data_IF_704186854517
#
_entry.id   IF_704186854517
#
_cell.length_a   1.000
_cell.length_b   1.000
_cell.length_c   1.000
_cell.angle_alpha   90.00
_cell.angle_beta   90.00
_cell.angle_gamma   90.00
#
_symmetry.space_group_name_H-M   'P 1'
#
loop_
_entity.id
_entity.type
_entity.pdbx_description
1 polymer ?
#
# COMPACT_ATOMS: atom_id res chain seq x y z
N UNK A 1 -24.96 -3.51 -2.91
CA UNK A 1 -24.82 -4.41 -2.38
C UNK A 1 -24.80 -5.82 -3.52
N UNK A 2 -25.72 -5.72 -3.64
CA UNK A 2 -25.43 -7.14 -5.00
C UNK A 2 -24.60 -7.51 -5.90
N UNK A 3 -24.30 -6.35 -5.97
CA UNK A 3 -22.42 -6.38 -7.00
C UNK A 3 -21.51 -7.02 -5.92
N UNK A 4 -21.69 -6.69 -4.45
CA UNK A 4 -20.35 -7.33 -3.27
C UNK A 4 -20.83 -8.35 -3.27
N UNK A 5 -22.01 -9.33 -3.43
CA UNK A 5 -22.25 -10.42 -3.05
C UNK A 5 -21.73 -11.41 -3.82
N UNK A 6 -21.37 -12.50 -3.61
CA UNK A 6 -20.52 -14.07 -4.09
C UNK A 6 -20.64 -14.53 -4.92
N UNK A 7 -20.63 -14.38 -6.20
CA UNK A 7 -21.28 -15.05 -6.88
C UNK A 7 -21.53 -16.66 -7.04
N UNK A 8 -22.34 -17.35 -7.02
CA UNK A 8 -22.31 -19.13 -6.95
C UNK A 8 -22.25 -19.88 -5.40
N UNK A 9 -21.66 -20.57 -5.77
CA UNK A 9 -21.33 -21.72 -4.62
C UNK A 9 -20.52 -20.94 -3.81
N UNK A 10 -21.13 -21.36 -2.14
CA UNK A 10 -20.32 -20.50 -0.83
C UNK A 10 -19.05 -21.13 -1.55
N UNK A 11 -17.52 -20.03 -0.53
CA UNK A 11 -16.13 -20.66 -0.81
C UNK A 11 -15.68 -19.66 -0.09
N UNK A 12 -14.97 -20.72 1.22
CA UNK A 12 -14.61 -19.80 2.73
C UNK A 12 -13.65 -19.45 2.20
N UNK A 13 -12.94 -19.43 1.38
CA UNK A 13 -11.31 -18.84 0.66
C UNK A 13 -11.76 -17.63 0.34
N UNK A 14 -12.70 -17.78 -0.42
CA UNK A 14 -13.06 -15.82 -1.60
C UNK A 14 -13.98 -15.58 -1.29
N UNK A 15 -14.61 -16.15 0.13
CA UNK A 15 -15.74 -15.22 0.52
C UNK A 15 -16.41 -14.93 2.19
N UNK A 16 -16.55 -13.91 2.64
CA UNK A 16 -17.16 -14.14 3.77
C UNK A 16 -18.88 -14.31 4.28
N UNK A 17 -19.07 -14.43 5.14
CA UNK A 17 -20.27 -14.83 5.74
C UNK A 17 -20.75 -13.29 5.64
N UNK A 18 -22.19 -12.57 5.39
CA UNK A 18 -22.85 -11.60 6.10
C UNK A 18 -24.23 -11.51 6.77
N UNK A 19 -24.92 -11.03 5.83
CA UNK A 19 -26.24 -11.37 6.51
C UNK A 19 -26.38 -13.16 6.35
N UNK A 20 -27.32 -13.89 7.30
CA UNK A 20 -28.09 -14.83 6.87
C UNK A 20 -28.18 -15.33 5.17
N UNK A 21 -27.40 -16.31 4.65
CA UNK A 21 -27.49 -16.99 3.60
C UNK A 21 -26.78 -16.23 2.40
N UNK A 22 -26.44 -15.09 2.79
CA UNK A 22 -25.76 -14.07 1.74
C UNK A 22 -24.07 -14.11 1.78
N UNK A 23 -23.31 -14.50 0.62
CA UNK A 23 -21.65 -14.25 1.38
C UNK A 23 -21.57 -12.97 0.18
N UNK A 24 -20.00 -12.56 0.32
CA UNK A 24 -19.56 -11.21 -0.19
C UNK A 24 -18.71 -11.81 -0.10
N UNK A 25 -17.93 -10.90 -1.10
CA UNK A 25 -16.52 -11.08 -1.34
C UNK A 25 -15.51 -11.01 -0.26
N UNK A 26 -14.30 -11.48 0.02
CA UNK A 26 -13.26 -11.69 0.77
C UNK A 26 -12.60 -9.83 0.54
N UNK A 27 -12.00 -10.46 -0.56
CA UNK A 27 -11.23 -9.19 -1.45
C UNK A 27 -11.95 -8.73 -2.99
N UNK A 28 -12.06 -7.73 -3.56
CA UNK A 28 -12.92 -7.08 -4.35
C UNK A 28 -12.34 -7.54 -5.55
N UNK A 29 -13.05 -8.01 -6.53
CA UNK A 29 -13.19 -8.38 -7.72
C UNK A 29 -11.53 -7.15 -8.53
N UNK A 30 -11.95 -5.80 -8.61
CA UNK A 30 -11.38 -4.87 -8.78
C UNK A 30 -9.47 -5.40 -8.50
N UNK A 31 -9.05 -5.95 -7.05
CA UNK A 31 -7.87 -6.40 -7.17
C UNK A 31 -7.60 -7.16 -7.68
N UNK A 32 -8.42 -8.34 -7.46
CA UNK A 32 -7.50 -9.73 -8.95
C UNK A 32 -7.39 -8.91 -10.31
N UNK A 33 -8.14 -8.05 -10.92
CA UNK A 33 -7.88 -7.47 -12.09
C UNK A 33 -7.04 -6.61 -12.41
N UNK A 34 -6.75 -5.48 -11.02
CA UNK A 34 -5.63 -4.93 -11.19
C UNK A 34 -4.32 -5.66 -11.16
N UNK A 35 -4.34 -6.84 -10.41
CA UNK A 35 -2.98 -7.90 -10.85
C UNK A 35 -2.63 -8.43 -12.36
N UNK A 36 -3.92 -8.97 -12.62
CA UNK A 36 -4.09 -9.53 -14.08
C UNK A 36 -3.86 -8.35 -15.10
N UNK A 37 -4.27 -7.39 -14.68
CA UNK A 37 -3.80 -5.80 -16.00
C UNK A 37 -2.31 -6.04 -15.84
N UNK A 38 -1.49 -5.94 -14.64
CA UNK A 38 -0.57 -5.30 -14.22
C UNK A 38 0.62 -6.36 -14.90
N UNK A 39 0.28 -7.76 -14.75
CA UNK A 39 0.75 -8.55 -15.21
C UNK A 39 1.07 -8.81 -16.81
N UNK A 40 -0.13 -8.76 -17.12
CA UNK A 40 -0.08 -8.43 -18.88
C UNK A 40 0.77 -7.49 -19.46
N UNK A 41 0.60 -6.25 -18.87
CA UNK A 41 1.07 -4.84 -19.01
C UNK A 41 3.16 -5.71 -18.95
N UNK A 42 3.17 -6.47 -18.74
CA UNK A 42 4.84 -6.62 -18.22
C UNK A 42 5.30 -5.71 -17.40
N UNK A 43 4.45 -5.72 -16.01
CA UNK A 43 5.05 -4.57 -15.19
C UNK A 43 5.69 -5.24 -14.60
N UNK A 44 6.80 -4.52 -13.56
CA UNK A 44 7.81 -4.96 -12.58
C UNK A 44 6.33 -4.29 -11.14
N UNK A 45 6.46 -5.17 -10.34
CA UNK A 45 5.60 -4.80 -9.23
C UNK A 45 5.57 -5.50 -7.97
N UNK A 46 5.17 -4.90 -6.51
CA UNK A 46 5.08 -6.19 -5.66
C UNK A 46 3.69 -5.58 -5.13
N UNK A 47 2.98 -6.19 -4.14
CA UNK A 47 1.93 -6.17 -3.24
C UNK A 47 1.95 -6.33 -2.26
N UNK A 48 2.01 -5.26 -1.27
CA UNK A 48 2.43 -5.36 0.59
C UNK A 48 0.86 -5.23 1.22
N UNK A 49 0.23 -6.13 1.65
CA UNK A 49 -1.31 -5.54 2.43
C UNK A 49 -0.56 -5.21 3.62
N UNK A 50 -0.97 -4.37 4.03
CA UNK A 50 -0.95 -3.45 5.50
C UNK A 50 -2.54 -3.02 6.59
N UNK A 51 -2.44 -4.12 7.09
CA UNK A 51 -3.65 -4.02 7.65
C UNK A 51 -3.49 -3.58 9.67
N UNK A 52 -4.33 -2.81 10.13
CA UNK A 52 -4.05 -3.30 12.02
C UNK A 52 -4.61 -4.77 12.70
N UNK A 53 -5.52 -5.05 11.79
CA UNK A 53 -6.29 -6.47 12.03
C UNK A 53 -5.18 -7.84 11.48
N UNK A 54 -6.16 -9.11 11.86
CA UNK A 54 -5.38 -10.09 11.85
C UNK A 54 -6.04 -11.10 10.88
N UNK A 55 -6.67 -10.31 9.69
CA UNK A 55 -6.86 -11.32 8.55
C UNK A 55 -6.24 -11.39 7.43
N UNK A 56 -5.00 -11.18 7.84
CA UNK A 56 -3.84 -11.08 6.70
C UNK A 56 -3.68 -12.07 6.08
N UNK A 57 -3.39 -13.78 7.45
CA UNK A 57 -3.26 -14.93 6.63
C UNK A 57 -4.55 -15.15 5.89
N UNK A 58 -5.71 -14.88 5.84
CA UNK A 58 -6.71 -14.86 5.16
C UNK A 58 -6.97 -14.21 3.75
N UNK A 59 -6.62 -13.39 3.91
CA UNK A 59 -5.99 -12.77 2.79
C UNK A 59 -5.06 -12.79 1.81
N UNK A 60 -4.02 -13.26 2.23
CA UNK A 60 -2.93 -13.90 1.67
C UNK A 60 -2.57 -15.19 1.51
N UNK A 61 -3.52 -16.23 1.73
CA UNK A 61 -4.49 -17.38 1.29
C UNK A 61 -5.02 -17.36 0.50
N UNK A 62 -6.49 -16.12 0.16
CA UNK A 62 -6.63 -16.27 -1.07
C UNK A 62 -6.54 -15.54 -2.21
N UNK A 63 -5.32 -14.53 -2.05
CA UNK A 63 -4.29 -14.36 -3.14
C UNK A 63 -3.49 -15.41 -3.85
N UNK A 64 -3.41 -15.96 -2.66
CA UNK A 64 -2.21 -17.49 -3.11
C UNK A 64 -2.93 -18.65 -3.87
N UNK A 65 -4.51 -18.80 -3.55
CA UNK A 65 -5.06 -19.76 -4.26
C UNK A 65 -5.51 -19.29 -5.56
N UNK A 66 -5.84 -17.61 -6.01
CA UNK A 66 -5.99 -17.26 -7.42
C UNK A 66 -5.28 -17.20 -7.91
N UNK A 67 -3.73 -16.70 -7.61
CA UNK A 67 -2.59 -17.29 -8.43
C UNK A 67 -2.48 -18.14 -9.15
N UNK A 68 -2.85 -19.80 -7.95
CA UNK A 68 -2.89 -20.51 -8.71
C UNK A 68 -3.84 -21.25 -9.47
N UNK A 69 -4.99 -20.40 -10.00
CA UNK A 69 -5.63 -20.15 -11.14
C UNK A 69 -7.29 -20.57 -10.47
N UNK A 70 -7.47 -20.74 -9.28
CA UNK A 70 -8.53 -21.59 -8.66
C UNK A 70 -9.67 -19.81 -7.95
N UNK A 71 -9.66 -18.91 -8.50
CA UNK A 71 -10.39 -18.22 -8.35
C UNK A 71 -11.36 -18.08 -9.90
N UNK A 72 -13.01 -18.24 -9.67
CA UNK A 72 -13.63 -18.23 -10.48
C UNK A 72 -13.66 -17.48 -11.70
N UNK A 73 -13.78 -16.38 -11.11
CA UNK A 73 -13.87 -15.03 -12.14
C UNK A 73 -12.19 -14.78 -13.04
N UNK A 74 -10.99 -15.32 -11.92
CA UNK A 74 -9.40 -15.14 -12.55
C UNK A 74 -8.82 -16.11 -12.86
N UNK A 75 -9.15 -17.23 -13.09
CA UNK A 75 -8.32 -18.33 -13.89
C UNK A 75 -6.84 -18.16 -14.38
N UNK A 76 -7.30 -16.90 -15.48
CA UNK A 76 -5.60 -16.49 -15.95
C UNK A 76 -4.53 -15.98 -14.89
N UNK A 77 -4.89 -15.68 -13.85
CA UNK A 77 -3.88 -15.37 -12.64
C UNK A 77 -3.12 -16.58 -12.48
N UNK A 78 -3.32 -17.44 -12.92
CA UNK A 78 -2.10 -19.04 -12.83
C UNK A 78 -0.88 -18.07 -13.55
N UNK A 79 -0.68 -17.64 -14.90
CA UNK A 79 0.19 -17.27 -15.55
C UNK A 79 0.73 -16.05 -14.98
N UNK A 80 -0.06 -15.68 -13.69
CA UNK A 80 1.33 -14.05 -12.77
C UNK A 80 2.47 -14.66 -12.42
N UNK A 81 2.33 -15.73 -11.77
CA UNK A 81 3.76 -16.11 -11.76
C UNK A 81 4.45 -15.56 -10.40
N UNK A 82 3.45 -14.74 -9.49
CA UNK A 82 4.02 -13.68 -8.61
C UNK A 82 4.19 -14.55 -7.07
N UNK A 83 5.45 -14.70 -7.09
CA UNK A 83 5.27 -15.54 -5.11
C UNK A 83 4.23 -14.84 -4.12
N UNK A 84 3.66 -15.51 -3.47
CA UNK A 84 3.20 -15.04 -2.14
C UNK A 84 4.06 -15.72 -0.92
N UNK A 85 4.52 -14.63 0.07
CA UNK A 85 4.57 -14.91 1.21
C UNK A 85 3.68 -15.11 2.38
N UNK A 86 3.65 -16.22 2.64
CA UNK A 86 2.53 -16.56 3.70
C UNK A 86 2.93 -16.44 5.07
N UNK A 87 3.82 -15.79 5.57
CA UNK A 87 4.15 -15.84 7.06
C UNK A 87 4.03 -14.23 6.81
N UNK A 88 2.90 -13.75 7.82
CA UNK A 88 2.46 -12.04 7.48
C UNK A 88 3.96 -11.34 8.47
N UNK A 89 4.11 -10.52 8.52
CA UNK A 89 5.14 -9.68 9.24
C UNK A 89 4.47 -8.74 10.61
N UNK A 90 5.65 -8.13 10.58
CA UNK A 90 4.70 -7.08 11.91
C UNK A 90 5.56 -5.66 11.94
N UNK A 91 4.94 -4.57 12.06
CA UNK A 91 5.29 -3.84 12.49
C UNK A 91 4.98 -2.72 13.62
N UNK A 92 6.04 -2.20 14.03
CA UNK A 92 5.56 -1.74 15.60
C UNK A 92 6.72 -0.46 15.53
N UNK A 93 5.52 0.94 15.81
CA UNK A 93 6.10 1.79 16.04
C UNK A 93 6.69 2.47 17.37
N UNK A 94 7.28 3.20 17.67
CA UNK A 94 7.77 4.09 19.37
C UNK A 94 8.18 4.84 19.03
N UNK A 95 7.94 5.61 19.73
CA UNK A 95 8.33 7.45 19.47
C UNK A 95 10.07 7.34 19.13
N UNK A 96 10.43 6.42 19.20
CA UNK A 96 12.47 6.39 18.91
C UNK A 96 12.27 5.67 17.24
N UNK A 97 11.43 5.02 17.18
CA UNK A 97 11.82 3.65 15.48
C UNK A 97 10.49 3.14 15.69
N UNK A 98 10.85 2.72 14.18
CA UNK A 98 10.06 1.70 13.34
C UNK A 98 10.77 0.55 13.62
N UNK A 99 10.05 -0.60 13.90
CA UNK A 99 10.82 -2.06 13.72
C UNK A 99 9.51 -3.09 13.23
N UNK A 100 10.24 -3.41 11.81
CA UNK A 100 9.51 -4.36 11.21
C UNK A 100 10.49 -5.86 11.24
N UNK A 101 9.42 -6.89 11.69
CA UNK A 101 10.18 -7.66 11.76
C UNK A 101 9.42 -9.17 10.94
N UNK A 102 9.37 -10.20 10.33
CA UNK A 102 9.45 -11.07 9.99
C UNK A 102 10.10 -12.65 9.63
N UNK A 103 9.40 -13.57 10.58
CA UNK A 103 10.11 -14.78 10.68
C UNK A 103 11.69 -14.81 11.70
N UNK A 104 12.63 -14.74 10.64
CA UNK A 104 14.11 -14.15 11.65
C UNK A 104 14.52 -13.18 11.20
N UNK A 105 13.53 -11.87 9.74
CA UNK A 105 14.34 -10.42 9.62
C UNK A 105 13.86 -9.85 10.66
N UNK A 106 14.38 -8.61 11.41
CA UNK A 106 14.17 -7.58 12.05
C UNK A 106 15.41 -6.52 11.43
N UNK A 107 14.26 -5.42 11.46
CA UNK A 107 14.95 -4.34 10.72
C UNK A 107 14.30 -3.31 11.44
N UNK A 108 15.20 -1.98 11.92
CA UNK A 108 14.59 -1.00 12.61
C UNK A 108 15.02 0.19 11.95
N UNK A 109 14.48 1.35 12.36
CA UNK A 109 14.83 2.70 12.07
C UNK A 109 15.72 3.57 12.70
N UNK A 110 16.05 3.28 13.93
CA UNK A 110 16.94 3.73 14.25
C UNK A 110 18.22 4.09 14.06
N UNK A 111 19.16 3.27 13.72
CA UNK A 111 20.19 3.52 13.21
C UNK A 111 20.43 3.97 11.64
N UNK A 112 19.30 3.69 11.10
CA UNK A 112 19.10 4.34 9.27
C UNK A 112 17.44 4.43 9.19
N UNK A 113 17.16 5.50 9.28
CA UNK A 113 15.46 5.61 8.78
C UNK A 113 15.34 4.86 7.20
N UNK A 114 16.26 4.66 6.60
CA UNK A 114 16.43 4.51 5.16
C UNK A 114 15.90 2.55 4.87
N UNK A 115 15.96 1.88 5.94
CA UNK A 115 16.31 0.40 5.61
C UNK A 115 15.12 0.13 5.54
N UNK A 116 14.09 0.56 6.20
CA UNK A 116 12.17 0.17 5.34
C UNK A 116 12.31 0.43 4.74
N UNK A 117 12.45 1.39 3.84
CA UNK A 117 12.73 2.08 2.16
C UNK A 117 13.15 0.68 1.13
N UNK A 118 14.39 1.09 1.54
CA UNK A 118 15.04 -0.04 1.09
C UNK A 118 14.35 -1.09 0.89
N UNK A 119 13.84 -2.11 2.37
CA UNK A 119 13.31 -3.55 2.24
C UNK A 119 11.78 -3.30 1.48
N UNK A 120 11.12 -1.96 1.48
CA UNK A 120 10.18 -2.35 1.00
C UNK A 120 10.21 -2.15 -0.88
N UNK A 121 11.67 -1.29 -0.94
CA UNK A 121 12.19 -1.02 -2.11
C UNK A 121 11.73 -2.10 -3.18
N UNK A 122 12.79 -3.64 -2.53
CA UNK A 122 13.40 -4.80 -2.85
C UNK A 122 12.64 -5.96 -2.75
N UNK A 123 11.23 -5.11 -2.13
CA UNK A 123 10.31 -6.27 -2.09
C UNK A 123 9.87 -7.06 -3.50
N UNK A 124 9.63 -8.39 -3.46
CA UNK A 124 9.22 -8.91 -4.68
C UNK A 124 7.97 -9.95 -4.24
N UNK A 125 6.73 -10.02 -5.72
CA UNK A 125 5.42 -10.55 -5.07
C UNK A 125 4.66 -10.19 -4.41
N UNK A 126 4.21 -10.81 -3.23
CA UNK A 126 2.88 -10.41 -2.78
C UNK A 126 3.40 -10.91 -1.32
N UNK A 127 3.23 -9.78 -0.02
CA UNK A 127 3.31 -10.24 1.33
C UNK A 127 2.14 -8.98 2.40
N UNK A 128 2.13 -9.76 3.39
CA UNK A 128 1.40 -8.54 4.25
C UNK A 128 2.19 -8.25 5.51
N UNK A 129 1.64 -7.38 6.42
CA UNK A 129 2.57 -6.53 7.47
C UNK A 129 1.16 -6.30 8.64
N UNK A 130 1.30 -6.81 9.40
CA UNK A 130 0.26 -6.37 10.75
C UNK A 130 1.02 -5.10 11.29
N UNK A 131 0.25 -3.36 11.04
CA UNK A 131 0.38 -2.46 11.80
C UNK A 131 0.43 -1.89 13.24
N UNK A 132 0.68 -1.24 13.90
CA UNK A 132 0.95 -1.22 15.08
C UNK A 132 -0.86 -0.51 15.62
N UNK A 133 -1.74 -1.34 15.35
CA UNK A 133 -2.84 -0.35 15.95
C UNK A 133 -3.16 0.76 17.41
N UNK A 134 -2.52 0.14 18.40
CA UNK A 134 -2.37 0.62 20.04
C UNK A 134 -1.54 1.76 19.55
N UNK A 135 -0.78 1.90 19.09
CA UNK A 135 0.18 2.93 18.74
C UNK A 135 -0.63 3.89 17.93
N UNK A 136 -1.70 3.35 16.66
CA UNK A 136 -2.36 4.51 15.98
C UNK A 136 -3.58 5.35 17.31
N UNK A 137 -3.82 4.94 17.94
CA UNK A 137 -5.26 4.77 19.10
C UNK A 137 -4.44 5.39 19.84
N UNK A 138 -3.04 5.72 20.15
CA UNK A 138 -2.20 6.43 21.41
C UNK A 138 -1.88 7.47 20.81
N UNK A 139 -2.51 7.52 19.39
CA UNK A 139 -1.77 9.27 18.87
C UNK A 139 -2.94 9.61 18.10
N UNK A 140 -4.18 9.30 18.87
CA UNK A 140 -5.37 9.89 18.47
C UNK A 140 -6.15 9.54 17.08
N UNK A 141 -5.21 8.66 16.60
CA UNK A 141 -5.75 7.80 15.30
C UNK A 141 -4.95 9.33 13.99
N UNK A 142 -4.74 10.10 14.38
CA UNK A 142 -3.71 10.92 13.29
C UNK A 142 -2.65 10.43 12.25
N UNK A 143 -1.96 10.89 11.47
CA UNK A 143 -1.10 10.68 10.39
C UNK A 143 0.42 10.18 11.68
N UNK A 144 0.25 10.60 12.55
CA UNK A 144 1.44 10.52 13.72
C UNK A 144 1.09 9.27 13.74
N UNK A 145 0.65 9.11 14.28
CA UNK A 145 0.00 7.20 14.67
C UNK A 145 0.00 6.73 13.68
N UNK A 146 -0.47 6.80 12.26
CA UNK A 146 -0.62 5.86 11.01
C UNK A 146 0.31 4.97 10.49
N UNK A 147 0.00 4.03 10.02
CA UNK A 147 0.81 3.32 9.17
C UNK A 147 2.08 3.91 8.21
N UNK A 148 2.75 3.87 9.04
CA UNK A 148 4.23 4.11 8.35
C UNK A 148 4.83 3.89 6.85
N UNK A 149 4.67 4.92 5.99
CA UNK A 149 5.37 5.07 5.05
C UNK A 149 6.32 5.83 4.33
N UNK A 150 7.37 5.01 3.47
CA UNK A 150 8.60 6.25 3.03
C UNK A 150 8.62 6.60 1.93
N UNK A 151 8.90 7.40 0.90
CA UNK A 151 8.93 8.24 -0.23
C UNK A 151 10.59 8.62 -0.46
N UNK A 152 11.11 7.66 -1.52
CA UNK A 152 12.38 8.53 -2.15
C UNK A 152 11.78 9.27 -3.50
N UNK A 153 11.72 10.75 -3.28
CA UNK A 153 11.79 11.48 -4.95
C UNK A 153 12.93 11.23 -5.61
N UNK A 154 14.01 10.38 -5.23
CA UNK A 154 15.32 11.06 -5.84
C UNK A 154 15.81 9.86 -6.05
N UNK A 155 14.84 8.44 -6.00
CA UNK A 155 15.25 7.13 -6.56
C UNK A 155 14.05 7.33 -7.83
N UNK A 156 14.36 6.96 -8.82
CA UNK A 156 13.36 6.75 -10.20
C UNK A 156 12.78 5.05 -10.98
N UNK A 157 13.55 4.58 -9.63
CA UNK A 157 13.06 3.27 -10.10
C UNK A 157 11.75 2.62 -9.67
N UNK A 158 11.18 3.34 -8.39
CA UNK A 158 10.43 3.36 -7.63
C UNK A 158 9.28 3.93 -7.30
N UNK A 159 8.20 3.66 -7.35
CA UNK A 159 6.72 4.48 -6.88
C UNK A 159 6.13 3.65 -5.84
N UNK A 160 6.18 4.23 -4.77
CA UNK A 160 5.04 3.55 -3.50
C UNK A 160 3.59 4.22 -3.47
N UNK A 161 2.29 3.31 -3.57
CA UNK A 161 1.47 3.57 -3.50
C UNK A 161 0.89 2.71 -2.54
N UNK A 162 0.29 3.75 -2.07
CA UNK A 162 -0.47 3.27 -0.43
C UNK A 162 -1.72 3.44 -0.62
N UNK A 163 -2.99 2.43 -1.14
CA UNK A 163 -4.82 2.60 -1.04
C UNK A 163 -5.47 2.18 0.00
N UNK A 164 -5.99 3.02 0.79
CA UNK A 164 -6.81 2.71 1.68
C UNK A 164 -8.06 3.40 2.09
N UNK A 165 -9.35 2.80 2.27
CA UNK A 165 -10.06 3.81 2.61
C UNK A 165 -10.79 4.47 3.66
N UNK A 166 -9.29 4.61 4.45
CA UNK A 166 -9.11 5.98 5.81
C UNK A 166 -8.55 6.98 5.70
N UNK A 167 -7.30 6.78 4.50
CA UNK A 167 -7.06 8.03 4.21
C UNK A 167 -7.84 9.03 4.25
N UNK A 168 -6.95 10.02 4.99
CA UNK A 168 -7.75 11.45 4.65
C UNK A 168 -6.88 12.57 4.41
N UNK A 169 -7.52 13.66 4.17
CA UNK A 169 -6.49 15.30 3.64
C UNK A 169 -5.99 15.55 5.15
N UNK A 170 -7.37 15.71 6.25
CA UNK A 170 -6.93 15.99 7.67
C UNK A 170 -5.91 15.06 8.40
N UNK A 171 -4.44 15.33 8.57
CA UNK A 171 -3.60 14.79 8.96
C UNK A 171 -4.24 14.66 10.98
N UNK A 172 -5.12 15.27 10.88
CA UNK A 172 -5.79 14.90 12.61
C UNK A 172 -6.30 13.31 12.40
N UNK A 173 -6.73 13.26 11.56
CA UNK A 173 -7.68 11.97 11.41
C UNK A 173 -7.21 11.28 10.13
N UNK A 174 -6.11 10.29 9.84
CA UNK A 174 -5.67 9.26 8.61
C UNK A 174 -4.94 8.24 9.07
N UNK A 175 -5.05 7.46 8.39
CA UNK A 175 -4.36 6.18 8.81
C UNK A 175 -2.92 5.76 8.51
N UNK A 176 -2.54 6.62 7.73
CA UNK A 176 -1.43 6.91 7.07
C UNK A 176 -0.08 8.01 7.10
N UNK A 177 1.14 7.51 7.73
CA UNK A 177 1.75 8.51 7.80
C UNK A 177 2.97 8.30 7.38
N UNK A 178 2.74 9.48 6.20
CA UNK A 178 4.21 9.52 4.80
C UNK A 178 5.23 10.02 5.26
N UNK A 179 6.10 10.01 5.08
CA UNK A 179 7.69 9.87 5.08
C UNK A 179 8.42 10.42 3.88
N UNK A 180 8.98 11.29 3.44
CA UNK A 180 9.83 11.62 2.68
C UNK A 180 10.93 12.33 2.28
N UNK A 181 11.99 11.59 1.70
CA UNK A 181 13.29 11.54 1.95
C UNK A 181 13.87 13.21 0.66
N UNK A 182 14.39 14.08 1.66
CA UNK A 182 14.46 15.52 0.70
C UNK A 182 15.77 15.45 0.32
N UNK A 183 16.75 14.35 0.16
CA UNK A 183 18.04 14.58 -0.25
C UNK A 183 18.33 13.28 -0.95
N UNK A 184 18.96 13.01 -2.05
CA UNK A 184 19.27 11.52 -2.82
C UNK A 184 20.32 10.97 -1.38
N UNK A 185 20.23 9.45 -1.13
CA UNK A 185 20.52 8.52 -0.33
C UNK A 185 20.53 9.42 1.36
N UNK A 186 19.42 10.38 1.42
CA UNK A 186 19.41 10.65 2.80
C UNK A 186 18.63 9.05 4.14
N UNK A 187 19.19 9.27 4.93
CA UNK A 187 18.82 8.13 6.28
C UNK A 187 17.84 8.61 7.06
N UNK A 188 17.34 9.99 6.50
CA UNK A 188 16.43 10.88 7.83
C UNK A 188 15.27 11.50 6.99
N UNK A 189 14.08 10.63 6.94
CA UNK A 189 13.31 11.59 6.08
C UNK A 189 12.55 12.50 6.46
N UNK A 190 11.55 13.47 6.30
CA UNK A 190 10.67 14.08 6.77
C UNK A 190 9.33 13.82 6.81
N UNK A 191 8.27 14.08 7.81
CA UNK A 191 7.33 13.47 7.56
C UNK A 191 6.37 14.48 6.41
N UNK A 192 5.49 14.12 5.85
CA UNK A 192 5.18 14.96 4.75
C UNK A 192 3.32 14.93 5.30
N UNK A 193 2.50 16.21 4.78
CA UNK A 193 1.48 16.09 5.14
C UNK A 193 0.26 15.26 4.56
N UNK A 194 -0.70 14.78 4.71
CA UNK A 194 -1.01 13.65 3.84
C UNK A 194 -1.87 14.27 2.37
N UNK A 195 -1.63 15.35 2.41
CA UNK A 195 -2.39 16.47 1.19
C UNK A 195 -0.91 16.76 0.27
N UNK A 196 0.27 16.80 0.31
CA UNK A 196 1.26 16.24 -0.28
C UNK A 196 1.07 15.44 -1.24
N UNK A 197 0.73 14.04 -0.91
CA UNK A 197 0.82 13.18 -1.54
C UNK A 197 -0.38 12.22 -2.16
N UNK A 198 -1.57 12.97 -2.13
CA UNK A 198 -2.61 12.41 -2.48
C UNK A 198 -3.31 12.38 -4.17
N UNK A 199 -3.37 11.43 -4.40
CA UNK A 199 -3.54 10.93 -5.92
C UNK A 199 -2.02 10.78 -6.07
N UNK A 200 -1.08 11.29 -5.59
CA UNK A 200 0.68 11.11 -6.03
C UNK A 200 1.25 9.57 -5.56
N UNK A 201 0.86 9.21 -4.52
CA UNK A 201 1.60 7.99 -3.66
C UNK A 201 0.42 7.71 -2.67
N UNK A 202 -1.05 8.59 -2.38
CA UNK A 202 -1.95 8.08 -1.35
C UNK A 202 -3.18 7.99 -2.39
N UNK A 203 -4.03 6.92 -1.92
CA UNK A 203 -5.33 6.90 -2.76
C UNK A 203 -5.95 6.30 -1.70
N UNK A 204 -7.18 7.21 -1.53
CA UNK A 204 -8.91 7.09 -0.49
C UNK A 204 -9.16 6.35 -1.33
N UNK A 205 -9.61 5.35 -1.11
CA UNK A 205 -10.72 3.73 -1.98
C UNK A 205 -12.40 5.00 -2.12
N UNK A 206 -12.76 4.68 -2.87
CA UNK A 206 -14.12 5.49 -2.93
C UNK A 206 -14.86 3.26 -3.24
N UNK A 207 -15.66 2.83 -1.99
CA UNK A 207 -15.59 1.57 -2.10
C UNK A 207 -16.66 1.24 -2.64
N UNK A 208 -17.59 2.24 -2.94
CA UNK A 208 -19.03 1.68 -4.13
C UNK A 208 -18.56 2.21 -5.53
N UNK A 209 -17.22 2.94 -5.68
CA UNK A 209 -16.80 3.01 -7.34
C UNK A 209 -16.22 1.04 -7.48
N UNK A 210 -15.11 1.19 -6.22
CA UNK A 210 -14.44 -0.17 -6.61
C UNK A 210 -14.74 -1.59 -6.57
N UNK A 211 -16.46 -1.80 -6.08
CA UNK A 211 -17.62 -2.53 -6.15
C UNK A 211 -18.12 -2.22 -7.69
N UNK A 212 -18.33 -1.21 -8.22
CA UNK A 212 -18.52 -1.04 -9.54
C UNK A 212 -18.27 -1.49 -10.45
N UNK A 213 -16.65 -0.97 -10.50
CA UNK A 213 -15.69 -0.78 -11.62
C UNK A 213 -14.49 -1.37 -11.34
N UNK A 214 -14.60 -2.53 -12.02
CA UNK A 214 -13.43 -3.78 -12.28
C UNK A 214 -12.13 -3.33 -12.48
N UNK A 215 -11.78 -2.14 -12.84
CA UNK A 215 -10.83 -1.44 -13.67
C UNK A 215 -10.40 -0.26 -12.25
N UNK A 216 -10.88 -0.21 -11.57
CA UNK A 216 -10.93 0.78 -10.57
C UNK A 216 -9.65 1.25 -10.00
N UNK A 217 -8.84 0.08 -9.59
CA UNK A 217 -7.90 -0.05 -8.88
C UNK A 217 -6.13 0.63 -10.02
N UNK A 218 -6.86 0.09 -10.69
CA UNK A 218 -6.07 0.09 -12.13
C UNK A 218 -5.95 1.64 -12.57
N UNK A 219 -6.89 2.68 -12.75
CA UNK A 219 -7.63 3.52 -12.69
C UNK A 219 -6.42 4.46 -11.96
N UNK A 220 -6.41 4.10 -10.34
CA UNK A 220 -5.76 4.32 -9.23
C UNK A 220 -4.52 4.74 -9.77
N UNK A 221 -3.82 3.11 -9.71
CA UNK A 221 -2.67 3.49 -10.33
C UNK A 221 -1.97 4.54 -11.16
N UNK A 222 -2.80 4.81 -12.42
CA UNK A 222 -2.50 5.48 -13.70
C UNK A 222 -2.44 6.89 -12.96
N UNK A 223 -3.74 7.48 -12.22
CA UNK A 223 -3.44 8.30 -11.95
C UNK A 223 -2.23 9.23 -10.72
N UNK A 224 -1.80 8.37 -10.42
CA UNK A 224 -0.72 8.17 -9.14
C UNK A 224 0.57 8.40 -10.06
N UNK A 225 0.52 7.89 -11.11
CA UNK A 225 1.40 7.52 -12.10
C UNK A 225 2.22 9.05 -12.74
N UNK A 226 0.77 9.39 -13.07
CA UNK A 226 0.95 10.57 -14.18
C UNK A 226 1.03 11.83 -13.11
N UNK A 227 0.70 11.73 -11.95
CA UNK A 227 0.34 12.73 -11.14
C UNK A 227 2.67 12.70 -10.24
N UNK A 228 2.78 11.28 -9.94
CA UNK A 228 4.18 11.11 -9.85
C UNK A 228 5.57 12.04 -10.51
N UNK A 229 5.36 11.94 -11.87
CA UNK A 229 6.22 12.60 -12.75
C UNK A 229 5.96 13.94 -12.79
N UNK A 230 4.87 14.61 -12.22
CA UNK A 230 4.87 15.98 -11.92
C UNK A 230 5.80 16.71 -10.30
N UNK A 231 5.07 15.41 -9.63
CA UNK A 231 6.13 15.49 -8.55
C UNK A 231 7.10 15.47 -8.59
N UNK A 232 8.27 14.55 -9.24
CA UNK A 232 9.36 14.69 -9.34
C UNK A 232 9.93 15.60 -9.83
N UNK A 233 9.41 16.11 -11.22
CA UNK A 233 9.81 17.39 -11.77
C UNK A 233 9.56 18.53 -10.73
N UNK A 234 9.35 18.76 -10.10
CA UNK A 234 8.88 19.76 -8.78
C UNK A 234 9.98 19.42 -7.54
N UNK A 235 10.71 18.07 -7.34
CA UNK A 235 11.01 17.89 -6.25
C UNK A 235 12.50 17.84 -6.66
N UNK A 236 13.18 17.81 -7.63
CA UNK A 236 14.39 18.07 -8.66
C UNK A 236 14.60 19.23 -8.57
N UNK A 237 13.44 20.26 -8.85
CA UNK A 237 14.28 22.06 -8.49
C UNK A 237 14.46 22.28 -6.81
N UNK A 238 15.66 21.97 -6.28
CA UNK A 238 16.11 22.54 -5.67
C UNK A 238 15.77 24.09 -5.01
N UNK A 239 16.07 24.41 -3.35
CA UNK A 239 15.64 25.83 -3.25
C UNK A 239 16.24 26.78 -4.13
N UNK A 240 15.86 27.52 -4.98
CA UNK A 240 16.50 29.11 -5.15
C UNK A 240 17.49 29.39 -4.77
N UNK A 241 19.35 29.06 -5.08
CA UNK A 241 20.09 29.88 -4.48
C UNK A 241 19.97 31.25 -4.33
N UNK A 242 20.43 31.67 -2.94
CA UNK A 242 20.04 33.01 -2.61
C UNK A 242 20.98 33.88 -3.55
N UNK A 243 20.34 34.89 -4.28
CA UNK A 243 20.70 36.23 -5.25
C UNK A 243 21.96 36.31 -4.30
N UNK A 244 23.30 36.22 -4.64
CA UNK A 244 24.04 37.69 -4.04
C UNK A 244 23.55 38.89 -4.57
N UNK A 245 22.79 39.35 -3.91
CA UNK A 245 22.62 40.56 -4.09
C UNK A 245 24.10 41.60 -4.22
N UNK A 246 25.02 41.57 -4.91
CA UNK A 246 26.60 41.89 -5.12
C UNK A 246 26.15 43.27 -5.55
N UNK A 247 26.68 44.58 -4.68
CA UNK A 247 26.96 45.66 -4.61
C UNK A 247 25.89 47.01 -5.27
#
# INVERSE_FOLDING_TARGET
LQLLEWPGRPDDVFSVEGEPGKRYHLILPAFFRLLDALHREGRAFAVVFRSFGTDLPRALRAVSRALAGQHPRFPALRDAALPVDLTPGQIRCSQREVVLTRGAERLATREDGRKLYDYFSSFEGIGGFQDHFDWWAKNNFSSRGGKPLWIDPHDPSVHHIFIDDNIRLDDADTIVHPQVFSEPGSSSPRSAPTSELYDVCLVQTDLLEAIADEDYFLHCVRRCEENYERYLACAGKGPPSPRQDGQ
#
